data_IF_574525019482
#
_entry.id   IF_574525019482
#
_cell.length_a   1.000
_cell.length_b   1.000
_cell.length_c   1.000
_cell.angle_alpha   90.00
_cell.angle_beta   90.00
_cell.angle_gamma   90.00
#
_symmetry.space_group_name_H-M   'P 1'
#
loop_
_entity.id
_entity.type
_entity.pdbx_description
1 polymer ?
#
# COMPACT_ATOMS: atom_id res chain seq x y z
N UNK A 1 11.16 -22.15 -27.63
CA UNK A 1 12.34 -21.55 -26.97
C UNK A 1 11.92 -20.01 -26.65
N UNK A 2 11.25 -18.96 -27.23
CA UNK A 2 10.48 -17.67 -26.72
C UNK A 2 9.63 -17.61 -25.53
N UNK A 3 8.31 -18.89 -26.00
CA UNK A 3 7.35 -19.34 -25.22
C UNK A 3 8.16 -19.68 -23.51
N UNK A 4 9.12 -20.35 -23.58
CA UNK A 4 9.53 -20.21 -22.50
C UNK A 4 10.09 -19.35 -21.64
N UNK A 5 11.07 -18.79 -22.28
CA UNK A 5 11.57 -17.01 -22.18
C UNK A 5 10.74 -16.55 -21.62
N UNK A 6 9.62 -16.12 -22.22
CA UNK A 6 8.56 -15.06 -21.92
C UNK A 6 7.90 -15.48 -20.67
N UNK A 7 7.78 -17.26 -20.58
CA UNK A 7 7.20 -17.53 -19.15
C UNK A 7 8.07 -17.30 -17.84
N UNK A 8 9.34 -17.16 -18.31
CA UNK A 8 10.30 -17.17 -17.34
C UNK A 8 10.07 -15.80 -16.64
N UNK A 9 10.23 -15.00 -18.06
CA UNK A 9 10.21 -13.06 -17.84
C UNK A 9 8.70 -12.78 -16.91
N UNK A 10 7.84 -13.45 -16.99
CA UNK A 10 6.94 -13.22 -16.77
C UNK A 10 6.42 -13.89 -15.12
N UNK A 11 7.01 -14.61 -14.64
CA UNK A 11 7.24 -15.44 -13.50
C UNK A 11 7.71 -14.26 -12.66
N UNK A 12 9.25 -13.74 -13.29
CA UNK A 12 10.80 -12.63 -12.51
C UNK A 12 9.74 -11.71 -12.54
N UNK A 13 8.92 -11.22 -13.12
CA UNK A 13 8.09 -9.98 -12.89
C UNK A 13 6.78 -9.49 -12.17
N UNK A 14 6.47 -11.14 -12.11
CA UNK A 14 5.54 -11.26 -11.22
C UNK A 14 6.56 -11.63 -9.39
N UNK A 15 7.24 -11.73 -9.21
CA UNK A 15 7.93 -12.00 -7.81
C UNK A 15 8.51 -10.76 -7.36
N UNK A 16 8.79 -9.59 -8.49
CA UNK A 16 9.87 -8.34 -8.59
C UNK A 16 8.19 -7.74 -7.96
N UNK A 17 7.38 -7.82 -8.66
CA UNK A 17 6.44 -7.03 -8.41
C UNK A 17 5.73 -7.06 -7.21
N UNK A 18 5.49 -8.63 -6.40
CA UNK A 18 5.04 -9.04 -4.96
C UNK A 18 6.29 -8.37 -3.93
N UNK A 19 7.45 -8.51 -4.36
CA UNK A 19 8.59 -7.90 -3.47
C UNK A 19 8.28 -6.64 -3.06
N UNK A 20 8.17 -6.13 -4.50
CA UNK A 20 8.02 -3.98 -4.21
C UNK A 20 6.93 -4.21 -3.80
N UNK A 21 5.65 -4.99 -3.60
CA UNK A 21 4.31 -4.47 -2.96
C UNK A 21 4.72 -4.55 -1.03
N UNK A 22 5.39 -5.49 -1.01
CA UNK A 22 5.71 -5.70 0.70
C UNK A 22 6.73 -4.90 0.82
N UNK A 23 7.49 -4.20 -0.05
CA UNK A 23 8.38 -3.44 0.76
C UNK A 23 7.68 -1.88 1.36
N UNK A 24 6.68 -1.70 0.01
CA UNK A 24 5.78 -0.45 0.11
C UNK A 24 4.85 -0.92 1.08
N UNK A 25 4.30 -2.26 1.37
CA UNK A 25 3.39 -1.85 2.12
C UNK A 25 3.71 -1.86 3.81
N UNK A 26 5.01 -1.73 4.15
CA UNK A 26 5.83 -1.60 5.17
C UNK A 26 5.83 -0.17 5.45
N UNK A 27 6.08 0.57 4.14
CA UNK A 27 6.33 1.66 4.44
C UNK A 27 4.87 2.73 4.86
N UNK A 28 3.88 2.15 3.58
CA UNK A 28 2.60 2.75 3.81
C UNK A 28 2.25 2.55 5.29
N UNK A 29 2.25 1.77 5.63
CA UNK A 29 1.70 0.99 7.41
C UNK A 29 2.02 1.75 8.01
N UNK A 30 3.59 2.11 7.62
CA UNK A 30 3.94 3.54 9.03
C UNK A 30 3.59 4.26 8.64
N UNK A 31 3.43 4.89 7.42
CA UNK A 31 2.87 6.20 7.63
C UNK A 31 1.85 6.43 7.68
N UNK A 32 1.03 5.43 7.93
CA UNK A 32 -0.44 5.61 8.24
C UNK A 32 -0.39 5.88 9.72
N UNK A 33 0.45 4.92 10.56
CA UNK A 33 0.25 4.78 12.02
C UNK A 33 0.82 6.40 12.27
N UNK A 34 1.82 7.26 11.57
CA UNK A 34 2.51 8.37 12.04
C UNK A 34 0.95 9.25 11.79
N UNK A 35 0.67 8.91 11.25
CA UNK A 35 -0.37 9.98 10.68
C UNK A 35 -1.49 10.10 11.64
N UNK A 36 -2.32 8.59 12.12
CA UNK A 36 -3.13 8.19 12.95
C UNK A 36 -3.03 9.45 13.84
N UNK A 37 -1.44 9.15 14.75
CA UNK A 37 -0.75 9.61 15.65
C UNK A 37 -1.44 11.10 15.95
N UNK A 38 -0.92 11.36 14.48
CA UNK A 38 -1.06 13.35 14.27
C UNK A 38 -2.58 13.61 14.02
N UNK A 39 -3.07 12.99 14.10
CA UNK A 39 -4.67 13.29 14.43
C UNK A 39 -4.91 13.25 15.30
N UNK A 40 -4.66 11.98 15.96
CA UNK A 40 -5.48 12.06 17.04
C UNK A 40 -5.09 13.12 18.22
N UNK A 41 -3.43 13.53 18.08
CA UNK A 41 -2.44 14.56 19.13
C UNK A 41 -3.22 15.68 18.42
N UNK A 42 -3.94 16.41 17.36
CA UNK A 42 -4.10 17.15 17.23
C UNK A 42 -5.94 17.61 17.18
N UNK A 43 -6.59 16.33 17.00
CA UNK A 43 -7.74 15.92 18.04
C UNK A 43 -7.86 16.58 19.47
N UNK A 44 -6.62 16.04 20.26
CA UNK A 44 -6.86 15.99 21.74
C UNK A 44 -6.42 17.78 22.13
N UNK A 45 -5.71 18.06 21.02
CA UNK A 45 -5.42 19.48 21.21
C UNK A 45 -5.99 20.98 21.14
N UNK A 46 -7.24 19.73 20.08
CA UNK A 46 -8.55 20.84 19.66
C UNK A 46 -9.80 20.92 21.20
N UNK A 47 -9.57 19.84 21.64
CA UNK A 47 -10.48 19.52 22.76
C UNK A 47 -9.94 20.48 23.99
N UNK A 48 -8.78 20.57 23.51
CA UNK A 48 -8.11 21.70 25.05
C UNK A 48 -7.88 22.91 24.69
N UNK A 49 -8.76 23.18 23.33
CA UNK A 49 -8.47 24.88 22.82
C UNK A 49 -6.83 25.20 22.58
N UNK A 50 -6.26 24.27 22.04
CA UNK A 50 -5.04 25.15 21.55
C UNK A 50 -4.85 24.83 20.07
N UNK A 51 -5.71 23.80 19.17
CA UNK A 51 -5.66 23.80 17.74
C UNK A 51 -6.93 24.11 17.47
N UNK A 52 -7.01 24.74 16.32
CA UNK A 52 -8.65 24.94 15.57
C UNK A 52 -9.34 23.72 15.05
N UNK A 53 -10.08 23.62 14.32
CA UNK A 53 -10.88 22.81 13.87
C UNK A 53 -10.23 22.56 12.30
N UNK A 54 -9.82 23.27 11.64
CA UNK A 54 -9.15 23.58 10.02
C UNK A 54 -8.05 22.38 10.42
N UNK A 55 -7.35 22.80 11.35
CA UNK A 55 -5.89 22.07 11.53
C UNK A 55 -6.34 20.14 11.93
N UNK A 56 -7.42 20.02 12.83
CA UNK A 56 -7.88 18.68 13.10
C UNK A 56 -8.36 18.21 11.23
N UNK A 57 -9.30 18.82 10.73
CA UNK A 57 -9.61 18.52 8.86
C UNK A 57 -8.69 18.08 8.68
N UNK A 58 -7.85 18.89 8.36
CA UNK A 58 -5.90 18.53 7.51
C UNK A 58 -5.21 17.64 7.92
N UNK A 59 -5.53 17.18 9.55
CA UNK A 59 -4.61 15.96 9.45
C UNK A 59 -5.86 14.71 9.42
N UNK A 60 -6.87 14.62 9.45
CA UNK A 60 -7.81 14.20 9.25
C UNK A 60 -8.02 13.50 7.65
N UNK A 61 -7.55 15.07 6.70
CA UNK A 61 -7.41 14.27 5.54
C UNK A 61 -6.00 13.66 4.99
N UNK A 62 -4.86 13.84 5.50
CA UNK A 62 -3.58 13.14 5.28
C UNK A 62 -3.41 12.36 5.41
N UNK A 63 -4.71 11.84 7.08
CA UNK A 63 -4.86 9.94 7.21
C UNK A 63 -5.53 9.40 6.45
N UNK A 64 -6.79 9.96 5.50
CA UNK A 64 -7.21 9.57 4.80
C UNK A 64 -6.80 9.13 3.61
N UNK A 65 -6.36 10.60 3.17
CA UNK A 65 -5.16 9.73 2.33
C UNK A 65 -4.03 8.73 2.13
N UNK A 66 -3.34 8.61 3.19
CA UNK A 66 -2.19 7.85 3.31
C UNK A 66 -3.47 6.40 3.65
N UNK A 67 -4.36 6.02 4.34
CA UNK A 67 -5.04 4.97 4.14
C UNK A 67 -5.10 4.78 2.80
N UNK A 68 -5.92 5.28 2.09
CA UNK A 68 -6.03 5.27 0.39
C UNK A 68 -4.87 4.75 -0.09
N UNK A 69 -4.07 5.10 0.16
CA UNK A 69 -2.65 4.63 -0.40
C UNK A 69 -1.96 3.59 0.07
N UNK A 70 -2.61 3.10 1.57
CA UNK A 70 -2.24 2.19 1.94
C UNK A 70 -3.10 0.75 1.00
N UNK A 71 -4.30 0.75 0.98
CA UNK A 71 -5.70 0.12 0.55
C UNK A 71 -5.33 -0.19 -1.09
N UNK A 72 -4.78 0.83 -1.51
CA UNK A 72 -4.62 0.92 -3.53
C UNK A 72 -2.92 0.18 -3.12
N UNK A 73 -2.15 0.07 -2.47
CA UNK A 73 -1.04 -0.77 -2.50
C UNK A 73 -1.02 -2.15 -1.99
N UNK A 74 -2.05 -2.45 -1.41
CA UNK A 74 -2.65 -3.36 -1.04
C UNK A 74 -3.27 -4.64 -2.50
N UNK A 75 -4.00 -3.77 -2.84
CA UNK A 75 -4.66 -3.91 -4.19
C UNK A 75 -3.94 -4.46 -5.09
N UNK A 76 -3.07 -3.96 -5.36
CA UNK A 76 -1.82 -4.04 -6.42
C UNK A 76 -0.82 -5.40 -5.93
N UNK A 77 -0.75 -5.14 -4.96
CA UNK A 77 0.01 -6.33 -4.67
C UNK A 77 -0.68 -7.60 -4.73
N UNK A 78 -2.24 -7.79 -4.43
CA UNK A 78 -3.07 -9.40 -4.17
C UNK A 78 -3.13 -9.07 -5.65
N UNK A 79 -3.22 -8.41 -7.01
CA UNK A 79 -2.88 -8.30 -8.37
C UNK A 79 -1.79 -8.97 -9.01
N UNK A 80 -0.43 -8.55 -7.94
CA UNK A 80 0.35 -9.21 -8.37
C UNK A 80 0.56 -10.61 -7.84
N UNK A 81 0.37 -10.86 -6.79
CA UNK A 81 0.22 -12.20 -6.51
C UNK A 81 -0.78 -13.59 -6.98
N UNK A 82 -2.13 -12.79 -7.76
CA UNK A 82 -2.71 -13.26 -8.89
C UNK A 82 -2.07 -13.84 -9.70
N UNK A 83 -1.50 -12.59 -10.32
CA UNK A 83 -0.59 -12.66 -12.16
C UNK A 83 0.63 -14.03 -11.62
N UNK A 84 1.36 -13.68 -10.69
CA UNK A 84 2.40 -14.71 -10.15
C UNK A 84 1.37 -16.48 -10.45
N UNK A 85 0.06 -16.11 -9.50
CA UNK A 85 -0.20 -17.79 -9.84
C UNK A 85 -0.60 -18.48 -11.16
N UNK A 86 -1.18 -17.18 -12.19
CA UNK A 86 -1.66 -17.49 -13.52
C UNK A 86 0.06 -18.00 -13.98
N UNK A 87 0.44 -17.30 -13.88
CA UNK A 87 2.20 -17.50 -14.69
C UNK A 87 2.62 -18.53 -14.71
N UNK A 88 2.49 -19.54 -12.93
CA UNK A 88 2.90 -20.46 -12.36
C UNK A 88 2.24 -21.44 -12.87
N UNK A 89 0.77 -21.42 -12.49
CA UNK A 89 -0.03 -22.69 -13.25
C UNK A 89 -0.04 -22.31 -14.69
N UNK A 90 -0.05 -21.55 -15.81
CA UNK A 90 -0.07 -21.29 -16.92
C UNK A 90 1.41 -21.88 -17.49
N UNK A 91 2.04 -22.27 -16.97
CA UNK A 91 3.33 -22.74 -17.38
C UNK A 91 3.39 -24.27 -17.30
N UNK A 92 2.46 -24.91 -16.30
CA UNK A 92 2.33 -26.07 -16.39
C UNK A 92 1.03 -27.12 -16.84
N UNK A 93 0.72 -26.45 -17.73
CA UNK A 93 -0.29 -26.85 -19.05
C UNK A 93 0.22 -26.59 -20.25
#
# INVERSE_FOLDING_TARGET
MQTVVDAGNQVNEAIADCQAAREKHQYYHRQVQVLYDAYTGTHELMDNGTANYLEVLTAQESLLNSQLSEAMNMYKGAQAVIALYIALGGGTK
#
